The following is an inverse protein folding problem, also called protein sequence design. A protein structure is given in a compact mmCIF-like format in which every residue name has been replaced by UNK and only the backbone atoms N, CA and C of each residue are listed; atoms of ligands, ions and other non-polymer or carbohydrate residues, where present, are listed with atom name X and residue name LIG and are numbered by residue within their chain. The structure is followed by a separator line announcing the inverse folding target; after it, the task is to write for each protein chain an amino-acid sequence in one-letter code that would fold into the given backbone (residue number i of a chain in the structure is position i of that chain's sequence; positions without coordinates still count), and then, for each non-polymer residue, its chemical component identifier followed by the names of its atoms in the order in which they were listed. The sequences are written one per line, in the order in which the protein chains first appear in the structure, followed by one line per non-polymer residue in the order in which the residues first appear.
data_IF_162405273306
#
_entry.id   IF_162405273306
#
_cell.length_a   1.000
_cell.length_b   1.000
_cell.length_c   1.000
_cell.angle_alpha   90.00
_cell.angle_beta   90.00
_cell.angle_gamma   90.00
#
_symmetry.space_group_name_H-M   'P 1'
#
loop_
_entity.id
_entity.type
_entity.pdbx_description
1 polymer ?
#
# COMPACT_ATOMS: atom_id res chain seq x y z
N UNK A 1 13.18 -0.09 22.47
CA UNK A 1 13.87 0.55 21.40
C UNK A 1 13.72 1.85 20.67
N UNK A 2 12.43 2.34 20.88
CA UNK A 2 12.09 3.70 20.43
C UNK A 2 12.30 4.77 21.19
N UNK A 3 12.45 4.54 22.65
CA UNK A 3 13.10 5.51 23.87
C UNK A 3 14.65 5.94 23.26
N UNK A 4 15.40 5.21 22.68
CA UNK A 4 16.96 4.94 22.33
C UNK A 4 16.76 5.96 20.94
N UNK A 5 15.89 6.53 19.92
CA UNK A 5 15.65 7.52 18.97
C UNK A 5 15.26 8.77 19.88
N UNK A 6 14.31 8.79 20.71
CA UNK A 6 13.80 10.05 21.46
C UNK A 6 15.21 10.66 22.29
N UNK A 7 16.35 9.65 22.58
CA UNK A 7 17.27 10.08 23.48
C UNK A 7 18.70 10.51 21.95
N UNK A 8 17.99 10.20 21.07
CA UNK A 8 18.92 10.70 19.66
C UNK A 8 20.31 9.51 19.71
N UNK A 9 20.17 8.33 20.05
CA UNK A 9 21.43 7.54 20.17
C UNK A 9 21.05 7.12 18.79
N UNK A 10 19.85 7.02 18.01
CA UNK A 10 19.43 6.23 16.77
C UNK A 10 19.51 7.24 15.84
N UNK A 11 19.92 7.53 14.81
CA UNK A 11 19.02 8.44 13.89
C UNK A 11 18.06 8.76 13.30
N UNK A 12 16.91 8.81 12.91
CA UNK A 12 15.54 8.85 12.35
C UNK A 12 16.01 8.26 10.90
N UNK A 13 14.88 7.78 10.23
CA UNK A 13 14.75 7.41 8.51
C UNK A 13 16.16 6.91 8.28
N UNK A 14 17.14 5.64 9.34
CA UNK A 14 18.95 5.34 9.37
C UNK A 14 19.54 6.45 8.52
N UNK A 15 19.18 7.83 9.16
CA UNK A 15 19.68 8.89 8.68
C UNK A 15 19.91 9.30 7.27
N UNK A 16 19.08 8.85 6.75
CA UNK A 16 18.94 9.74 5.41
C UNK A 16 18.88 10.77 4.70
N UNK A 17 18.50 11.93 6.30
CA UNK A 17 18.81 12.98 6.33
C UNK A 17 19.82 13.82 6.87
N UNK A 18 20.70 13.16 7.41
CA UNK A 18 21.94 14.08 7.85
C UNK A 18 22.77 14.65 7.39
N UNK A 19 22.55 14.83 6.13
CA UNK A 19 23.36 16.01 5.13
C UNK A 19 22.74 17.37 5.66
N UNK A 20 21.70 17.57 6.51
CA UNK A 20 21.79 18.80 6.73
C UNK A 20 21.01 18.73 8.40
N UNK A 21 21.09 19.83 9.24
CA UNK A 21 20.84 20.36 10.49
C UNK A 21 18.94 20.11 10.39
N UNK A 22 18.22 19.21 10.77
CA UNK A 22 16.74 19.30 10.85
C UNK A 22 16.45 19.64 12.49
N UNK A 23 17.56 19.62 13.54
CA UNK A 23 17.40 19.80 14.63
C UNK A 23 17.27 17.80 15.19
N UNK A 24 16.74 18.05 16.54
CA UNK A 24 17.04 16.77 16.95
C UNK A 24 15.53 16.03 17.04
N UNK A 25 15.83 14.79 16.78
CA UNK A 25 14.44 14.07 16.43
C UNK A 25 13.20 14.18 17.44
N UNK A 26 11.57 14.81 16.86
CA UNK A 26 11.04 14.93 17.97
C UNK A 26 10.10 13.72 17.36
N UNK A 27 9.47 12.73 17.79
CA UNK A 27 8.73 11.62 17.73
C UNK A 27 7.77 12.04 17.31
N UNK A 28 6.99 13.24 17.79
CA UNK A 28 5.43 13.84 17.71
C UNK A 28 5.52 14.61 16.24
N UNK A 29 6.49 15.42 16.15
CA UNK A 29 6.07 15.94 14.99
C UNK A 29 6.51 15.33 13.68
N UNK A 30 7.07 14.06 14.18
CA UNK A 30 8.05 13.33 12.67
C UNK A 30 7.47 11.94 12.49
N UNK A 31 6.75 11.68 13.55
CA UNK A 31 6.03 10.06 13.56
C UNK A 31 4.48 10.26 13.71
N UNK A 32 3.90 11.08 15.21
CA UNK A 32 3.09 10.55 15.17
C UNK A 32 1.71 11.37 14.41
N UNK A 33 1.94 13.05 14.46
CA UNK A 33 1.49 13.86 13.78
C UNK A 33 1.38 13.45 12.17
N UNK A 34 2.55 12.60 11.61
CA UNK A 34 2.48 12.42 10.50
C UNK A 34 1.50 11.12 9.51
N UNK A 35 1.56 10.65 11.10
CA UNK A 35 0.79 9.01 10.92
C UNK A 35 -0.80 9.79 10.22
N UNK A 36 -0.97 9.21 8.51
CA UNK A 36 -1.96 9.55 7.97
C UNK A 36 -3.64 9.23 8.73
N UNK A 37 -3.21 7.75 9.13
CA UNK A 37 -4.53 7.50 9.85
C UNK A 37 -4.71 7.90 11.92
N UNK A 38 -3.61 8.97 12.13
CA UNK A 38 -3.11 9.65 13.50
C UNK A 38 -3.97 7.84 14.66
N UNK A 39 -3.44 6.99 14.20
CA UNK A 39 -3.56 5.99 15.00
C UNK A 39 -2.52 5.99 16.15
N UNK A 40 -0.81 6.42 15.90
CA UNK A 40 -0.63 6.32 16.85
C UNK A 40 -0.47 7.05 18.51
N UNK A 41 -0.16 7.00 19.64
CA UNK A 41 -0.17 7.97 20.80
C UNK A 41 1.60 7.47 21.37
N UNK A 42 2.09 8.23 22.18
CA UNK A 42 3.12 8.14 22.64
C UNK A 42 2.69 9.24 24.32
N UNK A 43 3.07 8.07 24.96
CA UNK A 43 2.74 8.64 26.45
C UNK A 43 3.89 8.89 27.35
N UNK A 44 5.08 9.12 26.81
CA UNK A 44 6.30 9.47 27.36
C UNK A 44 7.34 8.25 27.89
N UNK A 45 6.51 7.27 27.47
CA UNK A 45 7.44 6.02 27.78
C UNK A 45 7.08 4.71 26.70
N UNK A 46 5.93 4.74 26.30
CA UNK A 46 5.77 3.40 25.53
C UNK A 46 4.47 3.99 24.19
N UNK A 47 5.40 3.27 23.03
CA UNK A 47 4.86 3.82 21.81
C UNK A 47 3.63 2.90 21.61
N UNK A 48 2.28 3.23 21.46
CA UNK A 48 1.02 2.41 21.09
C UNK A 48 0.13 3.01 19.76
N UNK A 49 0.31 1.88 19.21
CA UNK A 49 -0.55 1.40 17.42
C UNK A 49 -1.93 1.03 17.75
N UNK A 50 -2.76 1.59 17.10
CA UNK A 50 -4.12 1.07 16.84
C UNK A 50 -3.84 0.57 15.42
N UNK A 51 -3.57 -0.64 15.38
CA UNK A 51 -3.49 -1.37 14.38
C UNK A 51 -4.80 -1.59 13.25
N UNK A 52 -5.75 -1.54 14.15
CA UNK A 52 -7.03 -1.70 13.34
C UNK A 52 -7.57 -0.41 12.32
N UNK A 53 -6.76 0.68 12.76
CA UNK A 53 -7.21 1.93 12.45
C UNK A 53 -6.11 2.14 11.46
N UNK A 54 -5.10 1.66 11.53
CA UNK A 54 -3.76 1.65 10.22
C UNK A 54 -3.60 1.32 8.94
N UNK A 55 -3.37 2.05 7.69
CA UNK A 55 -3.05 2.03 6.47
C UNK A 55 -1.91 1.73 6.08
N UNK A 56 -0.99 1.09 6.66
CA UNK A 56 -0.01 0.26 6.33
C UNK A 56 0.48 1.26 5.90
N UNK A 57 0.81 2.31 5.31
CA UNK A 57 1.42 3.59 4.55
C UNK A 57 3.08 3.29 4.90
N UNK A 58 3.81 2.54 5.60
CA UNK A 58 5.34 2.41 6.34
C UNK A 58 5.70 3.59 6.71
N UNK A 59 5.22 5.04 6.69
CA UNK A 59 6.02 6.18 7.54
C UNK A 59 6.59 5.97 8.40
N UNK A 60 6.19 5.14 9.85
CA UNK A 60 6.70 5.04 11.09
C UNK A 60 7.93 3.98 11.12
N UNK A 61 7.55 2.70 10.04
CA UNK A 61 8.63 2.06 10.13
C UNK A 61 9.80 2.09 8.89
N UNK A 62 9.70 3.14 8.22
CA UNK A 62 10.59 3.99 7.49
C UNK A 62 11.62 4.87 8.51
N UNK A 63 10.78 5.44 9.27
CA UNK A 63 11.41 6.44 9.84
C UNK A 63 12.14 5.81 11.33
N UNK A 64 11.61 4.51 11.90
CA UNK A 64 12.28 3.92 12.79
C UNK A 64 12.74 2.82 12.69
N UNK A 65 13.26 2.07 11.44
CA UNK A 65 13.12 0.91 11.28
C UNK A 65 13.91 0.11 11.93
N UNK A 66 14.59 0.53 13.50
CA UNK A 66 15.24 -0.23 14.16
C UNK A 66 14.52 -0.70 15.27
N UNK A 67 13.13 -0.04 15.45
CA UNK A 67 12.36 -0.02 16.69
C UNK A 67 10.91 -0.45 15.99
N UNK A 68 10.29 -0.35 15.02
CA UNK A 68 9.36 -0.62 14.35
C UNK A 68 9.81 -1.38 13.21
N UNK A 69 8.61 -2.82 13.63
CA UNK A 69 8.48 -3.70 12.05
C UNK A 69 7.10 -3.95 11.58
N UNK A 70 7.31 -4.97 10.30
CA UNK A 70 6.07 -5.47 9.96
C UNK A 70 5.67 -6.57 10.91
N UNK A 71 4.37 -6.81 10.60
CA UNK A 71 3.68 -7.80 10.89
C UNK A 71 3.97 -9.19 10.48
N UNK A 72 3.56 -10.03 11.36
CA UNK A 72 3.98 -11.78 10.97
C UNK A 72 3.22 -12.53 9.98
N UNK A 73 2.05 -12.21 10.13
CA UNK A 73 1.16 -12.34 9.00
C UNK A 73 1.09 -11.22 7.47
N UNK A 74 1.19 -11.83 6.68
CA UNK A 74 2.23 -11.02 5.01
C UNK A 74 1.73 -11.85 4.00
N UNK A 75 1.46 -10.69 3.18
CA UNK A 75 0.87 -11.26 1.89
C UNK A 75 0.96 -9.84 1.10
N UNK A 76 -0.12 -9.94 -0.34
CA UNK A 76 0.58 -8.53 -0.83
C UNK A 76 -0.99 -7.86 -1.24
N UNK A 77 -1.60 -6.76 -2.29
CA UNK A 77 -2.13 -6.28 -2.61
C UNK A 77 -2.32 -6.69 -4.28
N UNK A 78 -2.90 -6.36 -4.96
CA UNK A 78 -3.11 -7.03 -6.29
C UNK A 78 -3.76 -5.13 -6.93
N UNK A 79 -3.06 -4.43 -7.51
CA UNK A 79 -3.59 -3.13 -8.37
C UNK A 79 -3.53 -3.34 -9.85
N UNK A 80 -4.34 -2.71 -10.61
CA UNK A 80 -4.72 -3.09 -11.72
C UNK A 80 -4.89 -1.88 -12.34
N UNK A 81 -4.90 -1.94 -13.90
CA UNK A 81 -4.87 -0.98 -14.92
C UNK A 81 -3.81 0.41 -14.88
N UNK A 82 -2.46 0.42 -14.25
CA UNK A 82 -2.04 1.42 -14.77
C UNK A 82 -1.17 1.01 -15.88
N UNK A 83 -1.16 2.70 -16.50
CA UNK A 83 -0.63 3.26 -18.01
C UNK A 83 -0.10 4.38 -17.78
N UNK A 84 1.01 4.58 -19.12
CA UNK A 84 1.08 5.63 -19.45
C UNK A 84 0.15 6.22 -20.15
N UNK A 85 0.06 7.62 -20.62
CA UNK A 85 -0.95 8.48 -21.47
C UNK A 85 -1.57 8.41 -22.38
N UNK A 86 -0.85 7.12 -22.98
CA UNK A 86 -1.53 7.42 -24.33
C UNK A 86 -2.45 5.97 -24.41
N UNK A 87 -3.71 5.42 -24.68
CA UNK A 87 -4.51 7.12 -25.62
C UNK A 87 -4.91 7.74 -24.34
N UNK A 88 -6.11 7.28 -23.79
CA UNK A 88 -7.08 7.47 -22.96
C UNK A 88 -6.71 7.98 -21.37
N UNK A 89 -5.41 8.81 -21.38
CA UNK A 89 -4.70 8.98 -20.14
C UNK A 89 -3.62 8.17 -19.53
N UNK A 90 -3.30 8.60 -18.20
CA UNK A 90 -2.48 8.10 -17.47
C UNK A 90 -2.67 7.23 -16.25
N UNK A 91 -2.87 6.37 -15.90
CA UNK A 91 -3.58 5.51 -14.64
C UNK A 91 -2.56 4.90 -14.04
N UNK A 92 -2.83 5.27 -12.57
CA UNK A 92 -2.30 3.98 -11.65
C UNK A 92 -2.91 3.13 -11.28
N UNK A 93 -2.54 2.11 -10.73
CA UNK A 93 -3.19 0.95 -10.37
C UNK A 93 -4.26 1.04 -9.60
N UNK A 94 -5.34 0.64 -9.69
CA UNK A 94 -6.50 -0.06 -8.94
C UNK A 94 -6.64 -0.76 -7.79
N UNK A 95 -7.14 -1.09 -6.65
CA UNK A 95 -7.29 -1.64 -6.08
C UNK A 95 -7.99 -2.45 -6.28
N UNK A 96 -7.51 -3.68 -6.88
CA UNK A 96 -8.19 -4.99 -6.95
C UNK A 96 -8.54 -5.99 -5.65
N UNK A 97 -7.41 -6.97 -5.40
CA UNK A 97 -7.42 -7.80 -3.76
C UNK A 97 -6.68 -7.15 -2.86
N UNK A 98 -7.52 -6.76 -2.14
CA UNK A 98 -6.48 -5.99 -0.58
C UNK A 98 -5.29 -6.91 -0.31
N UNK A 99 -5.50 -8.10 -0.12
CA UNK A 99 -5.32 -8.84 -0.01
C UNK A 99 -4.92 -10.54 -0.50
N UNK A 100 -4.19 -10.91 -0.87
CA UNK A 100 -3.70 -12.39 -1.08
C UNK A 100 -2.74 -12.89 -0.54
N UNK A 101 -2.64 -14.27 -0.59
CA UNK A 101 -1.12 -14.80 -0.31
C UNK A 101 -0.51 -14.83 -1.17
N UNK A 102 0.80 -14.67 -0.60
CA UNK A 102 1.92 -14.94 -1.31
C UNK A 102 3.01 -16.25 -1.33
N UNK A 103 2.36 -17.28 -1.25
CA UNK A 103 3.02 -18.22 -0.56
C UNK A 103 3.77 -19.71 -1.83
N UNK A 104 4.66 -19.80 -2.66
CA UNK A 104 4.99 -20.41 -3.62
C UNK A 104 3.61 -22.07 -3.58
N UNK A 105 3.26 -22.19 -4.96
CA UNK A 105 3.85 -22.09 -6.43
C UNK A 105 3.06 -20.19 -6.37
N UNK A 106 2.42 -20.03 -5.70
CA UNK A 106 1.78 -18.95 -5.98
C UNK A 106 0.35 -18.83 -6.28
N UNK A 107 -0.74 -19.74 -6.52
CA UNK A 107 -2.03 -20.15 -7.34
C UNK A 107 -2.59 -19.26 -6.82
N UNK A 108 -2.60 -18.91 -6.25
CA UNK A 108 -3.98 -17.83 -5.66
C UNK A 108 -3.58 -16.44 -6.23
N UNK A 109 -2.31 -16.03 -6.91
CA UNK A 109 -2.04 -14.70 -7.75
C UNK A 109 -2.50 -15.23 -8.98
N UNK A 110 -1.88 -16.58 -9.20
CA UNK A 110 -1.93 -17.07 -10.85
C UNK A 110 -3.61 -16.85 -11.36
N UNK A 111 -4.05 -17.18 -10.47
CA UNK A 111 -5.69 -17.83 -10.92
C UNK A 111 -6.08 -16.26 -10.64
N UNK A 112 -5.77 -14.76 -10.31
CA UNK A 112 -6.27 -13.70 -10.58
C UNK A 112 -5.82 -13.25 -12.15
N UNK A 113 -4.32 -13.57 -12.11
CA UNK A 113 -4.24 -13.24 -13.65
C UNK A 113 -4.55 -13.74 -14.78
N UNK A 114 -5.19 -15.17 -14.56
CA UNK A 114 -5.54 -15.82 -15.84
C UNK A 114 -6.93 -15.55 -15.81
N UNK A 115 -7.29 -15.19 -15.21
CA UNK A 115 -9.20 -14.75 -14.89
C UNK A 115 -8.99 -13.22 -15.93
N UNK A 116 -7.87 -12.35 -15.79
CA UNK A 116 -8.05 -10.69 -15.77
C UNK A 116 -7.45 -11.05 -17.45
N UNK A 117 -6.85 -12.17 -17.80
CA UNK A 117 -5.94 -12.49 -19.38
C UNK A 117 -7.27 -13.01 -19.40
N UNK A 118 -8.03 -14.13 -19.82
CA UNK A 118 -9.24 -14.71 -20.25
C UNK A 118 -10.30 -13.47 -20.25
N UNK A 119 -10.47 -12.54 -19.76
CA UNK A 119 -11.77 -11.49 -20.27
C UNK A 119 -10.76 -10.72 -20.88
N UNK A 120 -9.73 -9.76 -20.74
CA UNK A 120 -9.05 -8.61 -21.28
C UNK A 120 -8.64 -9.77 -22.66
N UNK A 121 -8.17 -10.51 -23.05
CA UNK A 121 -7.83 -11.00 -24.33
C UNK A 121 -9.21 -11.34 -25.38
N UNK A 122 -10.46 -11.63 -24.85
CA UNK A 122 -11.50 -11.66 -25.29
C UNK A 122 -12.27 -10.52 -26.33
N UNK A 123 -12.21 -9.35 -24.45
CA UNK A 123 -12.84 -8.38 -24.91
C UNK A 123 -12.10 -6.98 -25.05
N UNK A 124 -10.91 -7.22 -25.11
CA UNK A 124 -10.12 -5.65 -25.51
C UNK A 124 -10.00 -5.62 -26.71
N UNK A 125 -9.95 -4.35 -27.02
CA UNK A 125 -9.88 -3.92 -28.59
C UNK A 125 -8.41 -4.19 -28.53
N UNK A 126 -8.10 -4.11 -30.05
CA UNK A 126 -7.14 -3.61 -30.69
C UNK A 126 -5.43 -2.69 -30.03
N UNK A 127 -4.85 -2.84 -29.60
CA UNK A 127 -4.00 -1.89 -28.58
C UNK A 127 -4.82 -1.40 -27.34
N UNK A 128 -5.66 -1.72 -27.29
CA UNK A 128 -6.52 -1.12 -26.07
C UNK A 128 -5.41 -1.85 -24.21
N UNK A 129 -5.44 -1.00 -23.64
CA UNK A 129 -4.83 -1.75 -22.48
C UNK A 129 -6.07 -2.26 -21.41
N UNK A 130 -5.52 -3.18 -20.44
CA UNK A 130 -6.45 -3.83 -19.37
C UNK A 130 -7.34 -2.59 -18.91
N UNK A 131 -5.93 -1.20 -18.43
CA UNK A 131 -6.69 -0.32 -17.45
C UNK A 131 -7.86 0.54 -18.58
N UNK A 132 -7.47 0.85 -19.89
CA UNK A 132 -8.75 1.71 -20.73
C UNK A 132 -9.99 0.63 -20.90
N UNK A 133 -9.54 -0.73 -21.03
CA UNK A 133 -10.70 -1.73 -21.15
C UNK A 133 -11.77 -1.59 -19.47
N UNK A 134 -10.79 -1.48 -18.43
CA UNK A 134 -11.47 -1.28 -17.20
C UNK A 134 -12.49 -0.27 -17.46
N UNK A 135 -12.06 0.73 -17.77
CA UNK A 135 -12.61 2.45 -18.38
C UNK A 135 -13.69 2.19 -18.77
N UNK A 136 -13.93 1.44 -20.06
CA UNK A 136 -14.86 1.76 -21.08
C UNK A 136 -15.93 0.58 -20.33
N UNK A 137 -15.85 -0.79 -19.99
CA UNK A 137 -16.74 -1.87 -19.63
C UNK A 137 -16.60 -1.88 -17.96
N UNK A 138 -16.14 -0.86 -17.36
CA UNK A 138 -16.68 -0.79 -15.55
C UNK A 138 -15.49 -1.61 -14.68
N UNK A 139 -15.73 -1.15 -13.68
CA UNK A 139 -14.48 -1.92 -13.20
C UNK A 139 -15.74 -3.29 -11.99
N UNK A 140 -17.04 -2.80 -12.05
CA UNK A 140 -18.16 -4.03 -11.56
C UNK A 140 -17.44 -5.46 -12.89
N UNK A 141 -17.83 -4.80 -13.70
CA UNK A 141 -17.30 -5.98 -14.94
C UNK A 141 -15.92 -7.13 -14.38
N UNK A 142 -14.82 -6.57 -13.91
CA UNK A 142 -13.72 -6.68 -13.26
C UNK A 142 -13.71 -7.48 -12.48
N UNK A 143 -14.55 -6.58 -11.64
CA UNK A 143 -14.57 -7.26 -9.68
C UNK A 143 -15.41 -9.04 -10.64
N UNK A 144 -16.78 -9.07 -11.58
CA UNK A 144 -17.43 -10.13 -11.58
C UNK A 144 -16.19 -11.56 -12.36
N UNK A 145 -15.56 -11.08 -13.33
CA UNK A 145 -14.58 -11.75 -14.23
C UNK A 145 -13.39 -12.64 -13.01
N UNK A 146 -13.36 -11.74 -11.82
CA UNK A 146 -12.45 -12.25 -11.00
C UNK A 146 -12.37 -12.61 -10.01
N UNK A 147 -13.93 -13.01 -10.10
CA UNK A 147 -14.98 -13.73 -8.50
C UNK A 147 -14.71 -12.90 -7.34
N UNK A 148 -14.11 -11.13 -7.56
CA UNK A 148 -13.78 -10.55 -6.13
C UNK A 148 -14.94 -9.65 -5.84
N UNK A 149 -15.56 -9.69 -4.82
CA UNK A 149 -16.52 -9.11 -4.09
C UNK A 149 -15.78 -7.64 -4.12
N UNK A 150 -17.60 -6.85 -4.31
CA UNK A 150 -17.20 -5.28 -3.84
C UNK A 150 -16.89 -4.92 -2.77
N UNK A 151 -16.16 -4.09 -2.43
CA UNK A 151 -15.83 -3.71 -1.02
C UNK A 151 -15.26 -2.36 -0.85
N UNK A 152 -15.64 -1.95 0.10
CA UNK A 152 -15.83 -0.21 0.15
C UNK A 152 -13.75 0.21 0.24
N UNK A 153 -13.11 -0.56 0.06
CA UNK A 153 -11.65 -0.54 0.10
C UNK A 153 -11.37 -0.17 -1.61
N UNK A 154 -11.86 -0.34 -2.25
CA UNK A 154 -11.97 -0.31 -3.73
C UNK A 154 -12.27 0.87 -4.60
N UNK A 155 -12.49 1.70 -3.35
CA UNK A 155 -13.26 3.34 -4.19
C UNK A 155 -12.21 4.50 -3.43
N UNK A 156 -12.15 5.07 -4.02
CA UNK A 156 -11.61 6.29 -3.02
C UNK A 156 -12.85 7.76 -3.32
N UNK A 157 -13.54 8.13 -2.44
CA UNK A 157 -14.66 8.93 -2.14
C UNK A 157 -13.75 10.20 -1.81
#
# INVERSE_FOLDING_TARGET
KVKVYVAGEIKPNAGAHAGRDWGKFDLQKEVIDRCPSHCMRWDGSRLSIKTADCVRCMHCINTMPHALHIGDERGASILVGAKAPVVDGAQMGSLLVPFISCEAPYDDIKEVIEKIWDWWMEEGKNRERVGETMKRLSFQKLLEVTDTPAMACQVKA
#
